data_IF_635092619670
#
_entry.id   IF_635092619670
#
_cell.length_a   1.000
_cell.length_b   1.000
_cell.length_c   1.000
_cell.angle_alpha   90.00
_cell.angle_beta   90.00
_cell.angle_gamma   90.00
#
_symmetry.space_group_name_H-M   'P 1'
#
loop_
_entity.id
_entity.type
_entity.pdbx_description
1 polymer ?
#
# COMPACT_ATOMS: atom_id res chain seq x y z
N UNK A 1 -15.31 -54.48 11.34
CA UNK A 1 -15.71 -53.17 11.40
C UNK A 1 -14.68 -52.52 11.02
N UNK A 2 -14.82 -51.92 9.68
CA UNK A 2 -14.42 -51.22 8.83
C UNK A 2 -14.46 -49.39 9.72
N UNK A 3 -13.74 -48.35 9.48
CA UNK A 3 -14.11 -47.45 8.74
C UNK A 3 -12.16 -46.82 8.87
N UNK A 4 -11.58 -46.71 7.85
CA UNK A 4 -10.22 -46.44 6.99
C UNK A 4 -10.25 -44.83 7.30
N UNK A 5 -9.24 -44.14 8.22
CA UNK A 5 -8.19 -43.42 7.87
C UNK A 5 -8.29 -42.47 6.38
N UNK A 6 -9.03 -41.18 6.82
CA UNK A 6 -9.24 -40.02 5.49
C UNK A 6 -8.05 -39.55 4.94
N UNK A 7 -7.15 -40.05 4.93
CA UNK A 7 -5.92 -39.46 4.69
C UNK A 7 -5.64 -39.27 3.17
N UNK A 8 -7.03 -39.87 2.18
CA UNK A 8 -6.64 -39.85 0.94
C UNK A 8 -8.03 -39.73 0.33
N UNK A 9 -8.99 -38.25 0.46
CA UNK A 9 -10.28 -38.05 -0.62
C UNK A 9 -9.42 -37.53 -1.98
N UNK A 10 -9.09 -38.36 -3.06
CA UNK A 10 -9.25 -37.81 -4.31
C UNK A 10 -10.49 -37.29 -5.16
N UNK A 11 -10.61 -36.32 -5.25
CA UNK A 11 -11.63 -35.62 -6.05
C UNK A 11 -11.41 -35.35 -7.24
N UNK A 12 -12.21 -36.23 -8.03
CA UNK A 12 -11.93 -36.06 -8.97
C UNK A 12 -12.94 -35.44 -10.25
N UNK A 13 -12.96 -34.27 -10.41
CA UNK A 13 -14.11 -33.46 -11.41
C UNK A 13 -14.44 -32.44 -10.00
N UNK A 14 -14.90 -31.19 -10.83
CA UNK A 14 -15.17 -30.06 -10.15
C UNK A 14 -14.78 -28.77 -10.48
N UNK A 15 -14.79 -27.36 -10.50
CA UNK A 15 -14.02 -26.54 -10.85
C UNK A 15 -13.31 -26.03 -9.06
N UNK A 16 -12.04 -26.25 -9.12
CA UNK A 16 -11.77 -25.72 -7.37
C UNK A 16 -10.60 -24.75 -8.13
N UNK A 17 -11.23 -23.18 -7.33
CA UNK A 17 -10.50 -21.83 -7.36
C UNK A 17 -9.64 -21.99 -6.44
N UNK A 18 -8.31 -22.53 -6.89
CA UNK A 18 -7.50 -22.10 -5.91
C UNK A 18 -6.49 -20.87 -5.52
N UNK A 19 -6.95 -20.11 -4.75
CA UNK A 19 -6.28 -18.74 -5.25
C UNK A 19 -4.80 -19.15 -4.06
N UNK A 20 -3.67 -19.54 -4.58
CA UNK A 20 -2.55 -19.24 -4.35
C UNK A 20 -1.90 -18.35 -4.59
N UNK A 21 -1.22 -17.37 -3.96
CA UNK A 21 -0.50 -16.23 -4.33
C UNK A 21 0.60 -15.60 -5.66
N UNK A 22 -0.38 -14.75 -6.64
CA UNK A 22 0.10 -14.29 -7.88
C UNK A 22 -0.40 -15.24 -8.57
N UNK A 23 -0.86 -16.52 -9.11
CA UNK A 23 -1.09 -16.87 -9.82
C UNK A 23 -2.85 -17.63 -9.90
N UNK A 24 -3.65 -16.83 -10.79
CA UNK A 24 -4.66 -18.22 -10.97
C UNK A 24 -5.11 -19.01 -11.53
N UNK A 25 -4.00 -20.02 -11.18
CA UNK A 25 -4.34 -21.11 -11.68
C UNK A 25 -6.06 -21.86 -11.72
N UNK A 26 -6.24 -21.70 -13.37
CA UNK A 26 -7.00 -22.31 -13.81
C UNK A 26 -6.65 -23.95 -14.22
N UNK A 27 -7.04 -24.99 -13.20
CA UNK A 27 -6.79 -26.54 -13.69
C UNK A 27 -8.05 -26.84 -14.79
N UNK A 28 -8.17 -26.62 -16.04
CA UNK A 28 -9.08 -27.32 -17.25
C UNK A 28 -8.14 -28.59 -17.61
N UNK A 29 -8.53 -29.61 -16.96
CA UNK A 29 -8.51 -31.03 -17.73
C UNK A 29 -7.41 -31.23 -18.03
N UNK A 30 -6.16 -31.51 -17.03
CA UNK A 30 -4.95 -31.74 -17.59
C UNK A 30 -3.70 -30.86 -18.14
N UNK A 31 -4.46 -29.95 -19.27
CA UNK A 31 -3.65 -29.02 -19.96
C UNK A 31 -2.93 -27.51 -18.93
N UNK A 32 -1.66 -27.68 -18.84
CA UNK A 32 -1.19 -26.01 -18.36
C UNK A 32 -1.38 -25.29 -19.18
N UNK A 33 -2.61 -24.67 -19.31
CA UNK A 33 -2.83 -23.41 -20.18
C UNK A 33 -2.10 -22.24 -19.02
N UNK A 34 -1.04 -21.77 -19.32
CA UNK A 34 -0.64 -20.56 -19.19
C UNK A 34 -1.90 -19.34 -19.36
N UNK A 35 -2.23 -18.56 -18.46
CA UNK A 35 -3.10 -17.51 -18.76
C UNK A 35 -2.85 -16.47 -19.60
N UNK A 36 -3.41 -16.03 -20.69
CA UNK A 36 -2.77 -14.86 -21.49
C UNK A 36 -3.65 -13.69 -20.80
N UNK A 37 -2.65 -13.56 -19.52
CA UNK A 37 -3.81 -12.70 -18.82
C UNK A 37 -2.35 -11.79 -18.41
N UNK A 38 -2.14 -10.69 -18.47
CA UNK A 38 -1.23 -9.48 -17.94
C UNK A 38 -1.14 -9.98 -15.81
N UNK A 39 -0.19 -10.03 -15.35
CA UNK A 39 -0.11 -10.24 -14.04
C UNK A 39 -0.57 -9.17 -13.19
N UNK A 40 -1.38 -9.11 -12.52
CA UNK A 40 -2.21 -8.39 -11.57
C UNK A 40 -1.14 -7.28 -10.89
N UNK A 41 -0.09 -7.82 -10.39
CA UNK A 41 1.14 -6.66 -10.38
C UNK A 41 1.53 -6.24 -11.49
N UNK A 42 1.55 -6.46 -12.49
CA UNK A 42 1.82 -5.30 -13.63
C UNK A 42 1.16 -4.49 -14.04
N UNK A 43 -0.18 -4.80 -13.77
CA UNK A 43 -1.45 -3.77 -13.89
C UNK A 43 -1.36 -3.01 -13.20
N UNK A 44 -1.53 -2.91 -11.77
CA UNK A 44 -0.70 -2.17 -10.67
C UNK A 44 0.55 -0.82 -10.72
N UNK A 45 1.51 -1.56 -11.46
CA UNK A 45 2.63 -1.38 -11.49
C UNK A 45 2.52 -0.04 -13.14
N UNK A 46 1.90 -0.71 -13.64
CA UNK A 46 1.71 0.52 -14.80
C UNK A 46 0.14 1.72 -14.54
N UNK A 47 -0.03 1.59 -13.59
CA UNK A 47 -1.08 2.50 -13.17
C UNK A 47 -0.72 3.35 -11.62
N UNK A 48 0.39 2.78 -11.12
CA UNK A 48 0.68 3.67 -10.21
C UNK A 48 1.16 5.58 -10.85
N UNK A 49 1.45 6.62 -9.54
CA UNK A 49 1.79 7.61 -9.64
C UNK A 49 3.20 7.55 -8.80
N UNK A 50 4.29 7.45 -9.41
CA UNK A 50 5.47 7.65 -8.98
C UNK A 50 5.87 9.15 -8.40
N UNK A 51 5.42 9.89 -8.61
CA UNK A 51 5.98 11.37 -8.44
C UNK A 51 4.84 11.78 -6.88
N UNK A 52 4.16 10.44 -6.66
CA UNK A 52 3.02 10.79 -5.20
C UNK A 52 3.68 10.13 -4.17
N UNK A 53 4.98 9.37 -4.28
CA UNK A 53 5.52 8.71 -3.11
C UNK A 53 6.18 9.38 -2.69
N UNK A 54 6.58 9.52 -1.10
CA UNK A 54 7.15 10.16 0.05
C UNK A 54 8.35 10.57 -0.37
N UNK A 55 9.35 9.61 -1.25
CA UNK A 55 10.56 9.63 -1.56
C UNK A 55 10.49 9.73 -2.62
N UNK A 56 10.12 10.12 -3.65
CA UNK A 56 9.74 10.94 -5.04
C UNK A 56 10.85 12.05 -5.14
N UNK A 57 11.95 12.07 -6.44
CA UNK A 57 12.41 13.13 -6.72
C UNK A 57 11.76 14.23 -7.01
N UNK A 58 10.75 14.33 -7.46
CA UNK A 58 9.53 15.02 -7.73
C UNK A 58 9.42 16.11 -7.07
N UNK A 59 9.53 15.66 -5.61
CA UNK A 59 9.17 16.26 -4.24
C UNK A 59 11.02 16.75 -3.76
N UNK A 60 11.67 16.78 -4.45
CA UNK A 60 12.90 16.91 -3.92
C UNK A 60 13.18 18.77 -3.77
N UNK A 61 13.60 19.56 -2.75
CA UNK A 61 13.53 18.76 -1.07
C UNK A 61 12.24 19.03 -0.79
N UNK A 62 11.80 17.74 0.15
CA UNK A 62 10.59 17.65 0.20
C UNK A 62 9.98 18.62 1.76
N UNK A 63 8.93 19.20 1.88
CA UNK A 63 9.05 19.84 2.49
C UNK A 63 8.84 19.05 4.25
N UNK A 64 9.54 19.76 5.14
CA UNK A 64 9.67 18.61 6.09
C UNK A 64 9.86 20.06 7.41
N UNK A 65 9.78 19.07 8.55
CA UNK A 65 9.92 20.00 9.66
C UNK A 65 11.38 20.46 10.44
N UNK A 66 11.75 21.81 10.48
CA UNK A 66 12.76 21.93 10.66
C UNK A 66 13.35 21.02 12.17
N UNK A 67 14.28 19.96 12.14
CA UNK A 67 14.79 20.00 13.30
C UNK A 67 14.12 20.51 14.68
N UNK A 68 14.02 19.78 15.61
CA UNK A 68 13.08 20.16 17.18
C UNK A 68 12.23 20.84 16.68
N UNK A 69 11.33 21.68 16.23
CA UNK A 69 9.88 22.15 15.35
C UNK A 69 8.93 20.91 15.87
N UNK A 70 7.77 21.85 16.01
CA UNK A 70 6.35 20.98 15.47
C UNK A 70 6.50 19.55 16.29
N UNK A 71 7.19 19.20 17.47
CA UNK A 71 7.53 18.40 18.42
C UNK A 71 5.92 17.79 19.16
N UNK A 72 4.96 18.70 19.24
CA UNK A 72 3.55 18.76 20.01
C UNK A 72 2.84 17.71 18.83
N UNK A 73 2.87 18.41 18.34
CA UNK A 73 1.60 17.85 17.41
C UNK A 73 2.00 16.41 16.33
N UNK A 74 3.39 16.29 16.45
CA UNK A 74 4.29 14.89 15.93
C UNK A 74 3.81 13.48 16.83
N UNK A 75 4.21 13.87 18.11
CA UNK A 75 3.88 13.35 19.21
C UNK A 75 2.68 12.62 19.69
N UNK A 76 1.37 13.72 19.27
CA UNK A 76 0.18 13.38 19.39
C UNK A 76 -0.69 12.44 17.88
N UNK A 77 0.73 12.93 17.12
CA UNK A 77 0.20 11.95 15.78
C UNK A 77 0.40 10.71 15.66
N UNK A 78 1.85 10.27 16.88
CA UNK A 78 2.20 8.92 16.85
C UNK A 78 1.57 8.36 18.04
N UNK A 79 1.17 9.07 19.19
CA UNK A 79 0.25 8.79 19.65
C UNK A 79 -1.29 8.16 19.17
N UNK A 80 -2.11 8.63 18.42
CA UNK A 80 -2.95 8.27 17.48
C UNK A 80 -2.69 7.29 17.23
N UNK A 81 -1.61 7.28 16.45
CA UNK A 81 -1.10 5.38 15.82
C UNK A 81 -1.18 4.52 16.62
N UNK A 82 -0.65 4.39 17.72
CA UNK A 82 -0.34 3.64 18.86
C UNK A 82 -1.60 3.29 19.59
N UNK A 83 -3.15 4.30 19.44
CA UNK A 83 -4.04 3.70 20.26
C UNK A 83 -4.75 3.21 19.15
N UNK A 84 -5.24 1.83 19.60
CA UNK A 84 -6.26 0.88 19.00
C UNK A 84 -7.79 1.03 19.22
N UNK A 85 -7.79 2.59 19.68
CA UNK A 85 -9.59 2.56 20.15
C UNK A 85 -9.33 3.61 18.77
N UNK A 86 -8.28 4.76 18.34
CA UNK A 86 -8.36 6.19 17.30
C UNK A 86 -9.21 5.62 16.11
N UNK A 87 -9.97 6.49 15.81
CA UNK A 87 -10.47 6.25 14.59
C UNK A 87 -9.32 6.42 13.17
N UNK A 88 -9.87 5.38 12.38
CA UNK A 88 -8.99 5.03 11.65
C UNK A 88 -8.81 6.25 10.41
N UNK A 89 -8.95 7.63 10.80
CA UNK A 89 -8.61 8.61 9.85
C UNK A 89 -8.31 9.79 10.85
N UNK A 90 -7.13 10.67 10.80
CA UNK A 90 -7.63 11.72 11.43
C UNK A 90 -7.16 12.67 10.19
N UNK A 91 -7.59 14.29 10.57
CA UNK A 91 -7.84 15.08 9.92
C UNK A 91 -6.75 16.08 10.40
N UNK A 92 -5.64 16.39 9.67
CA UNK A 92 -5.10 17.21 10.18
C UNK A 92 -5.25 18.84 9.60
N UNK A 93 -5.89 19.68 10.45
CA UNK A 93 -6.34 21.04 10.09
C UNK A 93 -5.70 22.46 11.13
N UNK A 94 -5.30 23.57 10.29
CA UNK A 94 -4.77 24.97 10.13
C UNK A 94 -4.62 25.61 9.25
N UNK A 95 -4.44 26.86 9.71
CA UNK A 95 -4.07 28.34 9.05
C UNK A 95 -3.24 27.45 7.56
N UNK A 96 -3.50 28.13 6.20
CA UNK A 96 -2.74 28.08 5.07
C UNK A 96 -1.42 28.82 5.70
N UNK A 97 -0.09 27.84 5.17
CA UNK A 97 0.90 28.26 5.48
C UNK A 97 1.82 27.62 6.96
N UNK A 98 1.31 26.88 7.46
CA UNK A 98 0.84 26.08 9.18
C UNK A 98 2.14 24.92 9.18
N UNK A 99 2.58 24.73 7.40
CA UNK A 99 3.47 23.40 7.71
C UNK A 99 2.45 22.20 7.72
N UNK A 100 0.90 21.87 7.40
CA UNK A 100 0.62 20.85 7.54
C UNK A 100 1.38 19.17 6.51
N UNK A 101 1.46 19.90 5.59
CA UNK A 101 2.18 18.63 4.51
C UNK A 101 3.54 18.32 4.87
N UNK A 102 4.24 19.03 5.75
CA UNK A 102 5.96 19.27 6.27
C UNK A 102 5.79 18.35 7.59
N UNK A 103 4.74 18.22 8.20
CA UNK A 103 4.07 17.89 9.54
C UNK A 103 3.87 16.29 8.68
N UNK A 104 3.14 16.33 8.23
CA UNK A 104 2.74 14.74 6.85
C UNK A 104 3.88 13.95 6.67
N UNK A 105 4.88 14.86 5.84
CA UNK A 105 6.02 14.28 4.97
C UNK A 105 6.70 13.58 6.33
N UNK A 106 7.20 14.68 7.16
CA UNK A 106 7.92 14.48 8.27
C UNK A 106 7.35 12.87 8.72
N UNK A 107 6.67 12.99 9.32
CA UNK A 107 6.13 11.16 9.91
C UNK A 107 5.72 10.06 9.15
N UNK A 108 5.48 10.64 7.86
CA UNK A 108 6.08 9.50 6.44
C UNK A 108 7.74 8.94 6.26
N UNK A 109 8.43 10.03 6.71
CA UNK A 109 9.91 9.72 6.52
C UNK A 109 10.42 8.76 7.79
N UNK A 110 9.36 9.66 8.94
CA UNK A 110 9.72 8.82 10.55
C UNK A 110 9.48 7.01 10.41
N UNK A 111 8.35 6.95 9.82
CA UNK A 111 7.70 5.73 9.78
C UNK A 111 8.58 4.92 8.45
N UNK A 112 8.96 5.29 7.67
CA UNK A 112 9.90 4.61 6.56
C UNK A 112 11.07 4.19 6.88
N UNK A 113 11.73 4.96 7.83
CA UNK A 113 13.34 5.02 8.33
C UNK A 113 12.67 3.67 9.28
N UNK A 114 11.38 3.56 9.95
CA UNK A 114 11.19 2.63 11.54
C UNK A 114 10.88 0.88 10.45
N UNK A 115 10.61 1.32 9.30
CA UNK A 115 10.07 -0.11 8.29
C UNK A 115 8.03 -0.01 8.93
N UNK A 116 7.52 1.14 9.55
CA UNK A 116 6.54 1.17 9.97
C UNK A 116 5.63 1.56 9.00
N UNK A 117 6.04 2.16 8.11
CA UNK A 117 5.39 2.87 6.85
C UNK A 117 4.24 2.18 5.78
N UNK A 118 3.08 1.71 5.77
CA UNK A 118 2.76 0.41 4.94
C UNK A 118 2.35 1.10 3.64
N UNK A 119 2.53 2.70 3.38
CA UNK A 119 1.64 3.38 1.94
C UNK A 119 2.09 4.79 2.68
N UNK A 120 2.54 5.77 1.16
CA UNK A 120 2.36 7.29 1.42
C UNK A 120 2.20 7.54 -0.38
N UNK A 121 0.93 8.79 -0.31
CA UNK A 121 0.30 9.17 -1.19
C UNK A 121 0.49 10.55 -0.95
N UNK A 122 1.11 11.45 -2.03
CA UNK A 122 1.40 13.00 -2.09
C UNK A 122 0.95 13.67 -3.05
N UNK A 123 0.10 14.29 -3.10
CA UNK A 123 -0.93 15.02 -4.28
C UNK A 123 -0.47 16.52 -3.88
N UNK A 124 -0.37 17.22 -5.40
CA UNK A 124 -0.94 18.39 -4.95
C UNK A 124 -2.04 19.44 -5.96
N UNK A 125 -3.18 20.18 -5.93
CA UNK A 125 -3.84 20.52 -6.55
C UNK A 125 -3.73 21.34 -7.62
N UNK A 126 -2.01 21.97 -7.65
CA UNK A 126 -2.00 22.73 -8.50
C UNK A 126 -1.52 21.88 -9.77
N UNK A 127 -1.08 20.92 -9.68
CA UNK A 127 -0.13 19.71 -10.42
C UNK A 127 -1.54 19.47 -11.56
N UNK A 128 -2.06 20.33 -12.63
CA UNK A 128 -2.78 19.75 -13.47
C UNK A 128 -2.14 18.87 -14.60
N UNK A 129 -2.00 17.64 -14.05
CA UNK A 129 -1.60 17.04 -14.79
C UNK A 129 -2.40 15.40 -14.16
N UNK A 130 -3.58 15.09 -15.02
CA UNK A 130 -4.55 14.26 -14.63
C UNK A 130 -4.02 13.28 -14.38
N UNK A 131 -5.06 12.72 -13.00
CA UNK A 131 -5.19 11.33 -12.46
C UNK A 131 -4.59 11.01 -11.05
N UNK A 132 -4.30 12.15 -9.83
CA UNK A 132 -4.15 12.14 -8.88
C UNK A 132 -5.25 10.92 -8.05
N UNK A 133 -6.86 11.01 -8.29
CA UNK A 133 -7.50 10.46 -7.78
C UNK A 133 -7.80 8.84 -8.20
N UNK A 134 -6.85 8.58 -9.28
CA UNK A 134 -7.04 7.33 -10.25
C UNK A 134 -6.15 6.72 -9.55
N UNK A 135 -5.08 7.09 -9.38
CA UNK A 135 -3.49 6.27 -8.99
C UNK A 135 -3.52 6.87 -7.84
N UNK A 136 -4.30 6.99 -6.93
CA UNK A 136 -3.85 6.40 -5.60
C UNK A 136 -4.58 5.12 -4.96
N UNK A 137 -5.52 4.28 -5.54
CA UNK A 137 -5.52 3.35 -4.81
C UNK A 137 -4.35 2.37 -5.60
N UNK A 138 -4.24 2.38 -6.76
CA UNK A 138 -3.01 1.56 -7.53
C UNK A 138 -2.16 1.78 -6.80
N UNK A 139 -1.21 3.03 -6.95
CA UNK A 139 -0.10 2.93 -5.82
C UNK A 139 0.15 2.78 -4.57
N UNK A 140 -1.05 2.80 -3.68
CA UNK A 140 -1.10 1.96 -2.12
C UNK A 140 -1.32 0.76 -2.16
N UNK A 141 -2.03 -0.04 -3.42
CA UNK A 141 -2.19 -1.41 -3.07
C UNK A 141 -0.60 -1.85 -4.26
N UNK A 142 0.28 -1.19 -5.14
CA UNK A 142 1.94 -1.59 -5.40
C UNK A 142 3.03 -1.15 -4.34
N UNK A 143 2.69 -0.17 -3.14
CA UNK A 143 3.26 -0.13 -2.38
C UNK A 143 3.75 -1.21 -1.31
N UNK A 144 1.60 -1.48 -1.13
CA UNK A 144 1.68 -2.33 0.09
C UNK A 144 2.22 -3.72 -0.24
N UNK A 145 2.51 -4.23 -1.52
CA UNK A 145 3.10 -5.20 -1.76
C UNK A 145 4.08 -5.90 -1.89
N UNK A 146 5.14 -4.37 -2.26
CA UNK A 146 6.46 -4.25 -1.89
C UNK A 146 7.19 -4.33 -0.41
N UNK A 147 6.49 -3.43 0.24
CA UNK A 147 6.09 -3.63 1.54
C UNK A 147 6.43 -5.38 2.37
N UNK A 148 5.29 -6.31 1.59
CA UNK A 148 5.13 -7.42 2.03
C UNK A 148 6.33 -8.12 1.23
N UNK A 149 7.35 -8.20 1.15
CA UNK A 149 8.86 -8.96 0.43
C UNK A 149 9.72 -7.65 1.02
N UNK A 150 10.73 -7.93 1.90
CA UNK A 150 11.94 -7.30 2.57
C UNK A 150 12.66 -7.82 1.39
N UNK A 151 13.62 -6.94 0.79
CA UNK A 151 14.33 -7.21 -0.38
C UNK A 151 15.93 -7.36 1.29
#
# INVERSE_FOLDING_TARGET
MSLIDAHRLHISGGNFNHIAGHLNEYHIAGNLVQPEGENGINLLQRNINGDAFHNSEQRFPPPKCHPDTRISIQRSIQSWVEDGGAPSVMWLYGPAGAGKSAIAQTMAEKWAQRKTLAAAFFFARWRTGGSSGKTLFPTVAYQLHQGTHPV
#
